data_IF_721869288849
#
_entry.id   IF_721869288849
#
_cell.length_a   1.000
_cell.length_b   1.000
_cell.length_c   1.000
_cell.angle_alpha   90.00
_cell.angle_beta   90.00
_cell.angle_gamma   90.00
#
_symmetry.space_group_name_H-M   'P 1'
#
loop_
_entity.id
_entity.type
_entity.pdbx_description
1 polymer ?
#
# COMPACT_ATOMS: atom_id res chain seq x y z
N UNK A 1 15.07 -54.95 12.56
CA UNK A 1 14.82 -53.41 11.84
C UNK A 1 14.21 -53.09 10.86
N UNK A 2 13.72 -52.18 11.68
CA UNK A 2 12.62 -50.61 10.45
C UNK A 2 11.36 -50.26 11.51
N UNK A 3 12.02 -48.84 11.92
CA UNK A 3 10.56 -48.67 13.07
C UNK A 3 11.43 -46.96 12.51
N UNK A 4 11.11 -46.44 11.63
CA UNK A 4 11.59 -44.81 11.67
C UNK A 4 10.50 -44.84 10.20
N UNK A 5 9.50 -44.56 10.60
CA UNK A 5 7.92 -43.91 9.81
C UNK A 5 7.17 -43.56 10.49
N UNK A 6 6.91 -42.02 10.44
CA UNK A 6 6.27 -41.19 11.04
C UNK A 6 7.13 -40.63 11.82
N UNK A 7 7.62 -39.28 11.36
CA UNK A 7 8.05 -37.88 11.57
C UNK A 7 7.40 -36.67 11.18
N UNK A 8 6.34 -36.30 12.16
CA UNK A 8 5.81 -34.74 11.43
C UNK A 8 6.41 -34.05 10.36
N UNK A 9 5.58 -33.71 9.26
CA UNK A 9 4.47 -32.75 9.68
C UNK A 9 4.71 -31.22 9.97
N UNK A 10 4.52 -31.02 8.99
CA UNK A 10 4.36 -29.33 8.75
C UNK A 10 5.43 -28.49 9.42
N UNK A 11 6.29 -28.26 8.24
CA UNK A 11 7.52 -27.04 8.78
C UNK A 11 7.67 -26.38 7.17
N UNK A 12 6.71 -25.69 6.50
CA UNK A 12 6.80 -25.17 5.29
C UNK A 12 5.86 -24.26 5.16
N UNK A 13 5.31 -23.24 6.00
CA UNK A 13 4.65 -22.47 5.92
C UNK A 13 5.00 -21.48 6.56
N UNK A 14 6.22 -20.67 6.49
CA UNK A 14 7.04 -19.62 7.18
C UNK A 14 7.69 -18.87 6.06
N UNK A 15 8.00 -19.12 5.06
CA UNK A 15 8.58 -18.85 4.18
C UNK A 15 7.67 -17.89 2.73
N UNK A 16 6.79 -16.39 3.04
CA UNK A 16 6.05 -16.22 2.26
C UNK A 16 5.77 -14.68 2.61
N UNK A 17 6.46 -13.56 3.74
CA UNK A 17 6.39 -12.37 3.64
C UNK A 17 7.31 -11.40 4.06
N UNK A 18 8.56 -11.63 2.89
CA UNK A 18 9.18 -11.26 2.96
C UNK A 18 9.12 -9.90 1.52
N UNK A 19 9.41 -8.66 1.59
CA UNK A 19 9.71 -7.98 0.25
C UNK A 19 8.34 -7.28 -0.52
N UNK A 20 7.62 -6.45 0.25
CA UNK A 20 7.60 -5.02 -0.77
C UNK A 20 7.99 -3.69 -0.14
N UNK A 21 9.79 -4.04 -0.47
CA UNK A 21 10.65 -3.23 -0.53
C UNK A 21 12.06 -2.98 -1.36
N UNK A 22 11.35 -2.83 -2.67
CA UNK A 22 12.36 -2.64 -3.67
C UNK A 22 13.37 -1.22 -3.94
N UNK A 23 13.81 -0.96 -3.29
CA UNK A 23 14.81 0.16 -3.24
C UNK A 23 16.56 -0.52 -3.08
N UNK A 24 16.36 -1.21 -4.47
CA UNK A 24 18.18 -0.70 -5.31
C UNK A 24 17.92 -0.55 -6.34
N UNK A 25 18.60 0.28 -7.49
CA UNK A 25 19.76 0.43 -8.11
C UNK A 25 19.80 -0.44 -9.29
N UNK A 26 19.58 -0.21 -10.49
CA UNK A 26 20.09 -0.77 -11.64
C UNK A 26 21.02 0.41 -12.10
N UNK A 27 22.61 0.10 -12.42
CA UNK A 27 23.25 1.52 -13.06
C UNK A 27 23.37 1.19 -14.68
N UNK A 28 23.45 2.53 -14.67
CA UNK A 28 23.86 2.61 -16.41
C UNK A 28 22.60 2.49 -17.61
N UNK A 29 22.49 3.70 -18.24
CA UNK A 29 22.44 4.24 -19.04
C UNK A 29 22.67 5.64 -19.27
N UNK A 30 23.89 6.26 -19.66
CA UNK A 30 24.32 7.84 -20.26
C UNK A 30 23.06 8.79 -20.03
N UNK A 31 23.54 9.95 -19.37
CA UNK A 31 24.39 11.23 -19.72
C UNK A 31 22.71 11.95 -19.76
N UNK A 32 22.01 12.96 -18.74
CA UNK A 32 22.08 14.44 -18.77
C UNK A 32 22.35 15.19 -17.22
N UNK A 33 23.57 14.93 -17.03
CA UNK A 33 23.31 15.93 -15.98
C UNK A 33 22.91 17.23 -16.02
N UNK A 34 21.77 16.91 -16.06
CA UNK A 34 21.06 18.42 -15.73
C UNK A 34 21.10 18.27 -14.16
N UNK A 35 22.05 19.53 -13.43
CA UNK A 35 22.10 19.59 -12.35
C UNK A 35 21.18 21.00 -12.08
N UNK A 36 19.71 20.63 -11.78
CA UNK A 36 18.57 21.58 -11.23
C UNK A 36 19.51 21.63 -9.48
N UNK A 37 19.39 22.59 -9.38
CA UNK A 37 19.80 23.50 -8.13
C UNK A 37 18.05 23.21 -7.12
N UNK A 38 18.59 22.46 -6.06
CA UNK A 38 17.36 22.33 -5.73
C UNK A 38 17.57 23.65 -4.85
N UNK A 39 16.85 24.80 -5.18
CA UNK A 39 16.42 26.20 -4.65
C UNK A 39 15.54 25.49 -3.15
N UNK A 40 16.38 26.37 -2.24
CA UNK A 40 16.20 25.63 -0.78
C UNK A 40 14.44 26.52 -0.79
N UNK A 41 13.61 25.88 -0.98
CA UNK A 41 11.87 25.86 -0.56
C UNK A 41 12.12 26.67 0.71
N UNK A 42 11.55 27.79 0.91
CA UNK A 42 10.97 28.09 2.23
C UNK A 42 10.43 27.25 2.96
N UNK A 43 10.68 27.24 3.82
CA UNK A 43 9.74 26.14 4.68
C UNK A 43 8.51 26.67 4.86
N UNK A 44 8.28 25.83 4.05
CA UNK A 44 6.76 25.76 3.85
C UNK A 44 5.62 25.75 5.17
N UNK A 45 4.52 26.26 5.05
CA UNK A 45 3.91 25.94 6.30
C UNK A 45 3.50 24.28 6.03
N UNK A 46 2.93 24.12 7.29
CA UNK A 46 2.90 22.60 7.65
C UNK A 46 1.56 22.97 6.69
N UNK A 47 1.60 21.42 5.69
CA UNK A 47 -0.12 21.18 4.86
C UNK A 47 -1.40 21.21 5.83
N UNK A 48 -2.38 22.21 5.71
CA UNK A 48 -3.52 22.04 6.61
C UNK A 48 -4.08 20.73 6.58
N UNK A 49 -4.46 20.29 7.94
CA UNK A 49 -4.54 18.70 8.19
C UNK A 49 -5.93 18.05 7.28
N UNK A 50 -5.90 17.03 7.03
CA UNK A 50 -7.07 16.63 5.97
C UNK A 50 -7.91 16.52 6.40
N UNK A 51 -9.31 17.23 6.48
CA UNK A 51 -10.55 16.99 6.47
C UNK A 51 -11.41 15.83 6.32
N UNK A 52 -11.51 14.48 7.07
CA UNK A 52 -12.22 13.11 6.45
C UNK A 52 -13.50 13.48 6.58
N UNK A 53 -14.07 14.63 6.67
CA UNK A 53 -16.03 14.76 6.94
C UNK A 53 -16.48 14.60 5.90
N UNK A 54 -17.05 14.01 4.92
CA UNK A 54 -17.72 14.04 3.44
C UNK A 54 -17.88 13.13 3.02
N UNK A 55 -18.78 13.45 1.79
CA UNK A 55 -18.99 12.17 1.01
C UNK A 55 -18.23 11.70 -0.35
N UNK A 56 -17.78 10.47 -0.48
CA UNK A 56 -16.99 9.45 -1.15
C UNK A 56 -17.74 8.69 -1.81
N UNK A 57 -17.30 8.48 -3.40
CA UNK A 57 -17.83 7.56 -3.79
C UNK A 57 -16.68 6.76 -4.81
N UNK A 58 -16.39 5.58 -4.89
CA UNK A 58 -16.04 4.94 -5.84
C UNK A 58 -16.89 3.72 -6.19
N UNK A 59 -16.07 2.44 -6.98
CA UNK A 59 -16.23 1.28 -7.55
C UNK A 59 -15.23 -0.08 -6.53
N UNK A 60 -15.37 -0.76 -5.63
CA UNK A 60 -14.97 -1.27 -5.13
C UNK A 60 -14.84 -3.03 -5.61
N UNK A 61 -14.39 -3.89 -6.51
CA UNK A 61 -13.96 -4.99 -6.30
C UNK A 61 -14.95 -5.80 -5.98
N UNK A 62 -15.64 -6.25 -6.87
CA UNK A 62 -16.91 -7.58 -6.50
C UNK A 62 -16.30 -8.82 -6.72
N UNK A 63 -16.70 -10.02 -6.12
CA UNK A 63 -16.18 -11.32 -6.50
C UNK A 63 -16.86 -12.13 -7.99
N UNK A 64 -18.32 -11.75 -8.20
CA UNK A 64 -19.22 -12.13 -8.89
C UNK A 64 -19.58 -11.43 -9.86
N UNK A 65 -19.14 -10.00 -10.06
CA UNK A 65 -20.34 -8.56 -10.52
C UNK A 65 -18.93 -8.31 -11.14
N UNK A 66 -19.41 -7.17 -12.06
CA UNK A 66 -18.48 -6.05 -12.61
C UNK A 66 -17.84 -4.69 -11.86
N UNK A 67 -18.35 -5.01 -10.27
CA UNK A 67 -17.87 -3.92 -9.28
C UNK A 67 -18.97 -3.58 -8.74
N UNK A 68 -18.70 -2.93 -7.09
CA UNK A 68 -19.49 -2.65 -6.42
C UNK A 68 -19.58 -1.06 -6.26
N UNK A 69 -20.40 -0.50 -7.15
CA UNK A 69 -20.66 1.00 -6.95
C UNK A 69 -20.87 1.36 -5.21
N UNK A 70 -20.12 2.01 -4.41
CA UNK A 70 -20.15 2.25 -3.12
C UNK A 70 -20.02 3.83 -2.74
N UNK A 71 -21.24 4.42 -2.33
CA UNK A 71 -20.97 5.80 -2.07
C UNK A 71 -20.50 5.78 -0.01
N UNK A 72 -20.22 6.25 0.15
CA UNK A 72 -19.88 6.48 1.57
C UNK A 72 -19.86 7.53 2.32
N UNK A 73 -20.52 8.10 3.37
CA UNK A 73 -20.65 9.62 3.72
C UNK A 73 -20.06 9.47 5.00
N UNK A 74 -18.58 10.22 5.53
CA UNK A 74 -18.07 10.36 6.84
C UNK A 74 -18.30 11.48 7.32
N UNK A 75 -19.04 11.17 8.83
CA UNK A 75 -19.84 12.18 9.54
C UNK A 75 -19.13 12.55 10.77
N UNK A 76 -18.66 13.76 11.07
CA UNK A 76 -17.79 14.52 12.35
C UNK A 76 -18.28 13.46 13.61
N UNK A 77 -19.20 12.90 13.75
CA UNK A 77 -19.14 11.73 14.89
C UNK A 77 -18.81 10.58 15.24
N UNK A 78 -17.87 10.58 14.36
CA UNK A 78 -17.53 8.69 14.06
C UNK A 78 -18.14 8.34 13.71
N UNK A 79 -19.44 8.64 12.80
CA UNK A 79 -19.83 7.57 12.12
C UNK A 79 -20.08 7.73 10.79
N UNK A 80 -20.74 6.58 10.07
CA UNK A 80 -20.89 6.96 8.72
C UNK A 80 -22.24 6.54 7.50
N UNK A 81 -22.30 6.63 6.56
CA UNK A 81 -24.24 5.65 5.90
C UNK A 81 -23.08 5.35 4.91
N UNK A 82 -23.57 4.40 4.09
CA UNK A 82 -23.35 3.61 2.59
C UNK A 82 -24.77 3.11 2.24
#
# INVERSE_FOLDING_TARGET
MKKKLLYCGIAALTLGFVSCNQNAKNAENAENADSAMVAEQPAEAPAPAFDKVGAYAGTLPCADCSGLETPVELMGNVTYKA
#
